data_IF_468936970284
#
_entry.id   IF_468936970284
#
_cell.length_a   1.000
_cell.length_b   1.000
_cell.length_c   1.000
_cell.angle_alpha   90.00
_cell.angle_beta   90.00
_cell.angle_gamma   90.00
#
_symmetry.space_group_name_H-M   'P 1'
#
loop_
_entity.id
_entity.type
_entity.pdbx_description
1 polymer ?
#
# COMPACT_ATOMS: atom_id res chain seq x y z
N UNK A 1 17.16 0.76 -10.11
CA UNK A 1 16.27 1.19 -11.24
C UNK A 1 17.17 2.55 -11.41
N UNK A 2 16.66 3.47 -12.45
CA UNK A 2 16.82 4.20 -13.05
C UNK A 2 15.67 5.54 -13.28
N UNK A 3 16.00 6.05 -12.32
CA UNK A 3 14.94 7.42 -12.51
C UNK A 3 14.62 8.23 -13.87
N UNK A 4 13.22 8.53 -14.16
CA UNK A 4 12.63 9.87 -14.94
C UNK A 4 13.94 10.97 -14.22
N UNK A 5 14.18 11.98 -15.02
CA UNK A 5 14.81 12.82 -15.05
C UNK A 5 13.77 13.93 -13.60
N UNK A 6 12.75 14.10 -14.25
CA UNK A 6 11.83 15.13 -13.09
C UNK A 6 11.84 14.65 -11.67
N UNK A 7 11.87 13.14 -11.92
CA UNK A 7 11.81 12.33 -9.94
C UNK A 7 12.91 12.81 -9.41
N UNK A 8 13.85 13.34 -9.99
CA UNK A 8 15.24 14.25 -9.17
C UNK A 8 14.50 15.55 -8.39
N UNK A 9 13.75 15.84 -9.12
CA UNK A 9 13.77 17.36 -8.85
C UNK A 9 12.50 17.46 -7.06
N UNK A 10 12.54 18.77 -6.58
CA UNK A 10 11.46 18.53 -5.13
C UNK A 10 10.57 18.29 -5.48
N UNK A 11 9.90 17.23 -4.78
CA UNK A 11 8.02 16.75 -4.30
C UNK A 11 7.46 17.15 -3.23
N UNK A 12 6.10 17.55 -3.63
CA UNK A 12 5.35 17.62 -2.27
C UNK A 12 3.98 16.73 -2.14
N UNK A 13 3.97 16.77 -1.17
CA UNK A 13 3.14 15.72 -0.44
C UNK A 13 2.27 16.00 0.64
N UNK A 14 1.48 15.68 1.23
CA UNK A 14 1.09 15.44 2.89
C UNK A 14 -0.26 14.18 2.78
N UNK A 15 -0.64 14.04 4.15
CA UNK A 15 -1.56 13.56 4.22
C UNK A 15 -2.66 13.90 4.71
N UNK A 16 -3.89 14.17 4.12
CA UNK A 16 -4.72 15.33 4.52
C UNK A 16 -5.13 16.66 3.87
N UNK A 17 -5.09 16.19 2.28
CA UNK A 17 -5.70 17.35 1.57
C UNK A 17 -6.83 17.43 1.70
N UNK A 18 -7.36 18.34 2.13
CA UNK A 18 -8.92 18.64 2.91
C UNK A 18 -10.16 18.31 1.51
N UNK A 19 -9.59 18.70 0.29
CA UNK A 19 -10.35 17.94 -1.13
C UNK A 19 -9.08 18.92 -2.06
N UNK A 20 -9.59 18.49 -3.35
CA UNK A 20 -9.08 19.30 -4.19
C UNK A 20 -8.68 20.19 -4.48
N UNK A 21 -9.15 21.71 -3.90
CA UNK A 21 -9.03 22.76 -3.90
C UNK A 21 -8.41 23.39 -2.73
N UNK A 22 -7.94 22.25 -2.10
CA UNK A 22 -7.53 22.49 -0.63
C UNK A 22 -5.93 22.03 -1.70
N UNK A 23 -5.74 21.24 -2.42
CA UNK A 23 -4.27 20.52 -2.83
C UNK A 23 -4.15 21.57 -4.03
N UNK A 24 -5.00 22.23 -5.35
CA UNK A 24 -4.92 23.47 -5.70
C UNK A 24 -4.32 24.95 -4.94
N UNK A 25 -4.90 24.95 -4.01
CA UNK A 25 -4.54 26.29 -3.13
C UNK A 25 -2.88 25.74 -2.55
N UNK A 26 -2.55 25.02 -2.02
CA UNK A 26 -1.02 24.35 -1.47
C UNK A 26 -0.52 24.47 -2.84
N UNK A 27 -0.24 23.60 -4.04
CA UNK A 27 0.27 23.70 -5.09
C UNK A 27 0.95 24.52 -5.36
N UNK A 28 -0.12 25.39 -5.99
CA UNK A 28 -0.13 26.85 -6.16
C UNK A 28 0.26 27.94 -5.32
N UNK A 29 0.34 28.27 -4.38
CA UNK A 29 1.25 28.76 -3.66
C UNK A 29 2.48 28.84 -3.35
N UNK A 30 2.96 27.67 -3.54
CA UNK A 30 4.54 27.30 -3.82
C UNK A 30 5.02 27.92 -5.30
N UNK A 31 4.49 27.68 -6.28
CA UNK A 31 4.66 28.10 -7.44
C UNK A 31 4.63 29.69 -7.57
N UNK A 32 3.62 29.90 -6.77
CA UNK A 32 3.63 31.61 -6.80
C UNK A 32 4.77 32.25 -6.19
N UNK A 33 4.92 31.37 -4.60
CA UNK A 33 6.65 31.56 -4.31
C UNK A 33 7.40 31.74 -5.23
N UNK A 34 7.35 31.02 -6.03
CA UNK A 34 8.89 30.54 -7.21
C UNK A 34 9.97 29.72 -6.82
N UNK A 35 9.27 28.47 -5.75
CA UNK A 35 9.91 27.68 -5.29
C UNK A 35 9.99 26.23 -6.27
N UNK A 36 10.89 25.85 -6.66
CA UNK A 36 11.10 25.42 -7.94
C UNK A 36 10.51 23.65 -7.39
N UNK A 37 9.66 23.00 -7.98
CA UNK A 37 9.44 21.59 -7.84
C UNK A 37 9.31 20.94 -8.56
N UNK A 38 8.75 19.58 -9.22
CA UNK A 38 8.52 19.12 -10.15
C UNK A 38 7.56 18.11 -9.96
N UNK A 39 7.10 17.70 -8.75
CA UNK A 39 5.72 16.47 -8.46
C UNK A 39 5.81 17.23 -7.20
N UNK A 40 3.97 17.26 -7.51
CA UNK A 40 2.73 17.24 -6.72
C UNK A 40 2.43 15.91 -6.60
N UNK A 41 1.74 15.13 -5.20
CA UNK A 41 1.15 14.01 -4.86
C UNK A 41 -0.07 14.21 -4.23
N UNK A 42 -0.85 13.16 -4.65
CA UNK A 42 -2.18 12.90 -4.01
C UNK A 42 -1.92 11.91 -2.93
N UNK A 43 -2.27 11.81 -1.63
CA UNK A 43 -2.38 10.77 -0.94
C UNK A 43 -4.06 10.01 -0.89
N UNK A 44 -4.71 9.15 -0.05
CA UNK A 44 -5.58 8.52 -0.19
C UNK A 44 -6.93 9.44 -0.11
N UNK A 45 -6.54 10.53 0.13
CA UNK A 45 -7.98 11.65 -0.08
C UNK A 45 -8.75 11.59 -1.19
N UNK A 46 -7.63 11.51 -2.51
CA UNK A 46 -8.03 11.24 -3.65
C UNK A 46 -9.55 10.35 -3.80
N UNK A 47 -9.53 9.13 -3.07
CA UNK A 47 -10.28 8.26 -2.98
C UNK A 47 -11.39 8.13 -2.58
N UNK A 48 -12.26 7.75 -3.13
CA UNK A 48 -14.06 7.19 -2.34
C UNK A 48 -13.98 6.92 -1.37
N UNK A 49 -14.17 7.22 -0.15
CA UNK A 49 -13.22 6.33 1.25
C UNK A 49 -12.64 5.10 1.39
N UNK A 50 -10.88 5.63 0.74
CA UNK A 50 -10.04 4.81 1.02
C UNK A 50 -10.11 4.34 -0.24
N UNK A 51 -11.15 3.60 -1.17
CA UNK A 51 -10.94 2.21 -2.00
C UNK A 51 -10.11 2.73 -3.08
N UNK A 52 -9.03 2.06 -3.05
CA UNK A 52 -8.11 1.72 -4.64
C UNK A 52 -8.82 2.31 -5.98
N UNK A 53 -8.65 2.82 -6.65
CA UNK A 53 -8.94 3.24 -8.34
C UNK A 53 -10.20 3.99 -8.67
N UNK A 54 -10.65 4.44 -7.52
CA UNK A 54 -11.98 5.08 -7.59
C UNK A 54 -11.63 6.54 -6.98
N UNK A 55 -11.91 7.50 -7.63
CA UNK A 55 -11.88 8.61 -7.25
C UNK A 55 -13.07 9.47 -6.57
N UNK A 56 -13.00 9.88 -5.28
CA UNK A 56 -13.89 10.63 -4.48
C UNK A 56 -14.90 11.50 -4.96
N UNK A 57 -15.60 11.91 -4.59
CA UNK A 57 -16.68 13.14 -4.98
C UNK A 57 -16.00 14.35 -4.41
N UNK A 58 -15.22 14.96 -3.65
CA UNK A 58 -14.78 15.53 -3.26
C UNK A 58 -13.71 16.16 -4.28
N UNK A 59 -13.17 15.33 -4.98
CA UNK A 59 -12.00 15.71 -6.26
C UNK A 59 -12.21 15.39 -7.38
N UNK A 60 -13.96 15.52 -7.80
CA UNK A 60 -13.92 15.30 -9.37
C UNK A 60 -13.39 16.72 -9.76
N UNK A 61 -12.91 16.61 -11.03
CA UNK A 61 -12.17 17.48 -11.81
C UNK A 61 -10.46 17.16 -11.72
N UNK A 62 -10.14 16.13 -11.07
CA UNK A 62 -8.47 15.87 -10.47
C UNK A 62 -7.83 16.10 -12.08
N UNK A 63 -8.46 14.76 -12.92
CA UNK A 63 -7.71 14.80 -14.10
C UNK A 63 -7.75 15.54 -14.83
N UNK A 64 -8.19 16.88 -14.96
CA UNK A 64 -8.36 18.01 -15.59
C UNK A 64 -7.15 18.87 -14.60
N UNK A 65 -7.39 18.81 -13.42
CA UNK A 65 -5.99 19.45 -12.50
C UNK A 65 -4.68 18.97 -13.03
N UNK A 66 -4.78 17.80 -12.79
CA UNK A 66 -3.21 16.58 -13.49
C UNK A 66 -2.72 16.98 -14.82
N UNK A 67 -3.50 17.49 -15.91
CA UNK A 67 -3.56 18.36 -17.44
C UNK A 67 -2.67 19.20 -16.70
N UNK A 68 -3.45 20.23 -16.09
CA UNK A 68 -3.02 21.11 -15.53
C UNK A 68 -1.27 21.56 -14.95
N UNK A 69 -1.20 20.59 -14.20
CA UNK A 69 0.19 20.60 -13.78
C UNK A 69 1.10 20.03 -14.90
N UNK A 70 0.86 19.53 -15.68
CA UNK A 70 1.55 19.13 -17.15
C UNK A 70 1.53 20.37 -17.88
N UNK A 71 0.63 21.03 -17.94
CA UNK A 71 0.92 22.23 -19.09
C UNK A 71 1.47 23.34 -18.20
N UNK A 72 2.15 23.01 -16.78
CA UNK A 72 3.31 24.14 -16.13
C UNK A 72 4.69 23.04 -15.95
N UNK A 73 4.82 22.11 -16.70
CA UNK A 73 5.60 21.23 -16.77
C UNK A 73 6.35 20.21 -15.33
N UNK A 74 5.10 20.43 -14.26
CA UNK A 74 5.35 19.66 -12.82
C UNK A 74 4.56 17.73 -13.66
N UNK A 75 4.63 17.00 -12.97
CA UNK A 75 4.26 15.71 -12.87
C UNK A 75 3.11 15.10 -11.60
N UNK A 76 2.33 14.35 -11.66
CA UNK A 76 1.90 13.58 -10.25
C UNK A 76 1.91 12.05 -10.03
N UNK A 77 2.26 11.85 -8.86
CA UNK A 77 2.05 11.08 -8.09
C UNK A 77 0.86 10.58 -7.02
N UNK A 78 0.31 9.12 -7.53
CA UNK A 78 -0.71 8.99 -6.76
C UNK A 78 -0.60 7.96 -6.15
N UNK A 79 -1.00 8.07 -4.71
CA UNK A 79 -1.14 6.78 -3.51
C UNK A 79 -1.55 5.71 -3.90
N UNK A 80 -1.11 4.64 -3.95
CA UNK A 80 -2.07 3.28 -3.71
C UNK A 80 -1.48 2.05 -2.57
N UNK A 81 -2.50 1.75 -2.08
CA UNK A 81 -2.58 0.72 -1.19
C UNK A 81 -2.86 -0.59 -1.70
N UNK A 82 -1.82 -1.85 -1.62
CA UNK A 82 -2.31 -3.17 -2.07
C UNK A 82 -3.92 -3.91 -1.63
N UNK A 83 -4.27 -3.20 -0.94
CA UNK A 83 -5.76 -3.73 0.02
C UNK A 83 -6.98 -3.45 -0.28
N UNK A 84 -7.83 -4.21 -1.15
CA UNK A 84 -8.61 -4.31 -1.95
C UNK A 84 -10.14 -4.74 -1.46
N UNK A 85 -10.79 -3.60 -0.84
CA UNK A 85 -12.07 -3.48 0.21
C UNK A 85 -12.94 -4.39 -0.74
N UNK A 86 -13.91 -5.56 -0.56
CA UNK A 86 -14.20 -6.96 -1.11
C UNK A 86 -15.77 -7.16 -1.62
N UNK A 87 -16.28 -5.76 -2.01
CA UNK A 87 -17.67 -5.38 -2.03
C UNK A 87 -17.92 -4.11 -3.55
N UNK A 88 -16.58 -4.34 -3.87
CA UNK A 88 -16.81 -3.30 -5.06
C UNK A 88 -16.06 -3.36 -6.72
N UNK A 89 -16.64 -3.07 -7.75
CA UNK A 89 -16.11 -3.41 -9.07
C UNK A 89 -14.67 -3.45 -9.15
N UNK A 90 -13.47 -2.94 -8.29
CA UNK A 90 -12.53 -3.48 -8.41
C UNK A 90 -12.41 -4.80 -7.81
N UNK A 91 -12.57 -5.46 -6.88
CA UNK A 91 -12.48 -6.67 -6.74
C UNK A 91 -13.52 -7.61 -7.47
N UNK A 92 -14.34 -7.04 -7.71
CA UNK A 92 -15.68 -7.81 -8.83
C UNK A 92 -14.61 -8.17 -10.01
N UNK A 93 -13.91 -7.39 -10.84
CA UNK A 93 -12.78 -7.76 -11.63
C UNK A 93 -12.06 -8.46 -11.50
N UNK A 94 -11.44 -8.18 -10.33
CA UNK A 94 -10.10 -9.26 -9.52
C UNK A 94 -10.65 -10.44 -9.20
N UNK A 95 -12.28 -11.00 -8.88
CA UNK A 95 -12.64 -12.50 -9.29
C UNK A 95 -13.01 -12.77 -10.39
N UNK A 96 -13.27 -12.41 -11.44
CA UNK A 96 -13.83 -12.07 -13.01
C UNK A 96 -12.13 -12.81 -13.68
N UNK A 97 -11.20 -11.93 -13.21
CA UNK A 97 -9.87 -12.12 -13.73
C UNK A 97 -8.89 -13.24 -13.24
N UNK A 98 -10.02 -13.77 -12.25
CA UNK A 98 -9.12 -15.28 -11.39
C UNK A 98 -7.57 -15.15 -11.08
N UNK A 99 -7.79 -13.64 -10.17
CA UNK A 99 -6.22 -13.70 -9.52
C UNK A 99 -6.12 -14.23 -8.13
N UNK A 100 -4.98 -14.64 -7.52
CA UNK A 100 -4.82 -14.68 -6.42
C UNK A 100 -4.41 -14.00 -5.31
N UNK A 101 -5.24 -14.38 -4.16
CA UNK A 101 -5.47 -13.69 -2.82
C UNK A 101 -4.83 -14.31 -1.77
N UNK A 102 -4.40 -13.85 -0.87
CA UNK A 102 -3.97 -14.21 0.47
C UNK A 102 -5.14 -14.77 0.84
N UNK A 103 -4.97 -16.28 1.73
CA UNK A 103 -6.21 -17.24 1.60
C UNK A 103 -6.06 -17.65 3.01
N UNK A 104 -6.73 -18.47 3.93
CA UNK A 104 -6.54 -19.16 4.73
C UNK A 104 -6.29 -20.53 4.37
N UNK A 105 -5.06 -21.18 4.70
CA UNK A 105 -4.90 -22.35 4.89
C UNK A 105 -6.13 -23.93 4.50
N UNK A 106 -6.64 -23.71 5.19
CA UNK A 106 -8.11 -24.63 5.75
C UNK A 106 -9.24 -24.30 5.97
N UNK A 107 -10.34 -24.66 5.34
CA UNK A 107 -11.90 -23.89 5.89
C UNK A 107 -12.14 -23.71 6.97
N UNK A 108 -11.50 -24.68 7.60
CA UNK A 108 -12.42 -24.05 9.28
C UNK A 108 -11.81 -23.20 9.66
N UNK A 109 -11.07 -21.99 9.40
CA UNK A 109 -9.81 -21.58 9.99
C UNK A 109 -10.99 -19.86 9.54
N UNK A 110 -12.15 -20.04 8.63
CA UNK A 110 -12.31 -19.18 8.01
C UNK A 110 -13.00 -18.35 8.97
N UNK A 111 -13.16 -16.91 9.11
CA UNK A 111 -14.07 -16.41 9.91
C UNK A 111 -15.44 -16.23 9.32
N UNK A 112 -16.16 -17.28 9.65
CA UNK A 112 -17.67 -17.02 9.24
C UNK A 112 -18.51 -15.70 10.04
N UNK A 113 -17.84 -15.40 10.69
CA UNK A 113 -18.74 -13.70 11.56
C UNK A 113 -18.71 -12.90 10.69
N UNK A 114 -17.17 -12.68 10.03
CA UNK A 114 -16.56 -11.73 8.64
C UNK A 114 -17.03 -12.34 7.42
N UNK A 115 -16.36 -13.52 6.78
CA UNK A 115 -16.77 -13.15 5.62
C UNK A 115 -18.03 -13.93 5.41
N UNK A 116 -19.41 -13.67 5.89
CA UNK A 116 -20.37 -14.18 5.33
C UNK A 116 -21.56 -13.03 5.38
N UNK A 117 -21.00 -11.29 5.51
CA UNK A 117 -21.21 -10.53 5.09
C UNK A 117 -21.20 -9.91 4.27
N UNK A 118 -19.95 -10.41 3.42
CA UNK A 118 -19.62 -10.11 2.32
C UNK A 118 -19.77 -11.23 1.08
N UNK A 119 -21.32 -11.30 -0.03
CA UNK A 119 -21.54 -12.22 -1.09
C UNK A 119 -20.40 -12.35 -1.49
N UNK A 120 -19.34 -11.92 -2.05
CA UNK A 120 -18.27 -12.27 -3.16
C UNK A 120 -17.53 -12.91 -2.20
N UNK A 121 -17.12 -13.34 -1.21
CA UNK A 121 -15.94 -13.87 -0.57
C UNK A 121 -16.73 -14.88 0.51
N UNK A 122 -17.82 -15.18 0.57
CA UNK A 122 -18.91 -15.91 1.31
C UNK A 122 -18.31 -17.50 1.45
N UNK A 123 -18.07 -17.82 0.00
CA UNK A 123 -17.49 -19.56 -0.30
C UNK A 123 -16.18 -19.46 -0.49
N UNK A 124 -15.47 -18.94 -0.03
CA UNK A 124 -14.09 -18.71 -0.16
C UNK A 124 -13.16 -18.60 0.95
N UNK A 125 -11.75 -19.29 0.70
CA UNK A 125 -11.01 -19.12 1.82
C UNK A 125 -9.95 -17.81 1.60
N UNK A 126 -10.53 -16.43 1.12
CA UNK A 126 -9.96 -15.28 1.00
C UNK A 126 -9.77 -14.73 2.30
N UNK A 127 -8.72 -14.84 2.77
CA UNK A 127 -8.46 -14.05 4.15
C UNK A 127 -8.55 -12.38 4.03
N UNK A 128 -9.65 -11.98 4.91
CA UNK A 128 -10.46 -10.80 5.30
C UNK A 128 -9.65 -10.30 6.16
N UNK A 129 -9.03 -8.72 6.16
CA UNK A 129 -8.33 -7.94 6.95
C UNK A 129 -9.16 -6.31 7.24
N UNK A 130 -8.48 -5.71 7.79
CA UNK A 130 -8.75 -4.77 8.57
C UNK A 130 -7.46 -3.39 7.85
N UNK A 131 -7.84 -2.18 7.06
CA UNK A 131 -6.85 -1.07 6.36
C UNK A 131 -7.62 0.50 6.73
N UNK A 132 -7.45 1.23 5.80
CA UNK A 132 -8.02 2.43 5.42
C UNK A 132 -9.87 2.19 5.07
N UNK A 133 -10.30 1.38 3.78
CA UNK A 133 -11.41 1.55 3.89
C UNK A 133 -12.01 0.81 4.67
N UNK A 134 -13.72 1.31 4.61
CA UNK A 134 -14.60 1.26 5.24
C UNK A 134 -14.98 0.14 6.20
N UNK A 135 -14.58 -0.91 5.11
CA UNK A 135 -15.07 -1.75 4.83
C UNK A 135 -13.94 -3.46 5.02
N UNK A 136 -14.48 -4.38 5.21
CA UNK A 136 -13.27 -5.70 5.18
C UNK A 136 -12.74 -5.89 3.82
N UNK A 137 -11.30 -5.89 3.54
CA UNK A 137 -10.31 -5.78 2.55
C UNK A 137 -9.36 -7.36 2.77
N UNK A 138 -9.42 -7.34 1.51
CA UNK A 138 -8.49 -8.65 0.97
C UNK A 138 -7.47 -8.64 0.26
N UNK A 139 -6.16 -9.00 0.58
CA UNK A 139 -4.86 -8.61 -0.48
C UNK A 139 -4.17 -9.64 -1.49
N UNK A 140 -4.57 -9.09 -2.62
CA UNK A 140 -3.44 -9.66 -3.55
C UNK A 140 -2.25 -10.27 -3.42
N UNK A 141 -2.67 -11.35 -4.07
CA UNK A 141 -1.32 -12.11 -3.78
C UNK A 141 -0.19 -11.94 -5.11
N UNK A 142 0.59 -11.22 -5.09
CA UNK A 142 1.94 -10.37 -5.84
C UNK A 142 2.87 -11.29 -6.04
N UNK A 143 2.51 -12.32 -4.93
CA UNK A 143 3.62 -13.64 -5.28
C UNK A 143 3.07 -14.69 -6.29
N UNK A 144 2.09 -14.44 -6.90
CA UNK A 144 0.89 -15.59 -7.61
C UNK A 144 2.25 -15.34 -9.08
N UNK A 145 2.86 -16.65 -9.60
CA UNK A 145 3.66 -16.56 -10.28
C UNK A 145 2.75 -16.55 -12.17
N UNK A 146 1.59 -16.58 -11.84
CA UNK A 146 0.64 -16.93 -13.07
C UNK A 146 0.52 -15.12 -13.11
N UNK A 147 0.42 -13.96 -14.50
CA UNK A 147 -0.05 -13.24 -14.80
C UNK A 147 -0.86 -12.53 -14.90
N UNK A 148 -2.01 -13.27 -13.96
CA UNK A 148 -3.27 -12.98 -13.38
C UNK A 148 -3.23 -11.78 -12.94
N UNK A 149 -3.11 -11.84 -11.69
CA UNK A 149 -2.48 -10.58 -10.43
C UNK A 149 -2.11 -9.29 -11.80
N UNK A 150 -0.68 -9.92 -12.32
CA UNK A 150 -0.39 -8.49 -12.78
C UNK A 150 -1.00 -8.17 -13.84
N UNK A 151 -1.61 -8.59 -14.35
CA UNK A 151 -2.31 -8.23 -15.64
C UNK A 151 -3.49 -7.63 -14.66
N UNK A 152 -4.69 -8.16 -14.17
CA UNK A 152 -5.57 -6.74 -13.40
C UNK A 152 -4.91 -5.88 -12.94
N UNK A 153 -3.90 -5.96 -12.21
CA UNK A 153 -3.44 -4.94 -11.69
C UNK A 153 -2.93 -3.79 -12.65
N UNK A 154 -2.17 -4.07 -13.51
CA UNK A 154 -2.03 -3.52 -14.44
C UNK A 154 -3.11 -2.53 -15.44
N UNK A 155 -4.26 -3.72 -15.35
CA UNK A 155 -5.57 -2.64 -16.32
C UNK A 155 -6.12 -1.68 -15.75
N UNK A 156 -5.94 -2.01 -14.06
CA UNK A 156 -6.89 -1.38 -13.10
C UNK A 156 -5.72 0.01 -13.28
N UNK A 157 -4.73 0.20 -12.99
CA UNK A 157 -3.79 1.03 -13.20
C UNK A 157 -4.37 2.27 -14.86
N UNK A 158 -4.57 1.13 -15.90
CA UNK A 158 -4.92 2.30 -17.08
C UNK A 158 -6.64 2.32 -16.95
N UNK A 159 -7.19 1.92 -16.18
CA UNK A 159 -9.02 2.49 -16.32
C UNK A 159 -9.13 3.78 -15.41
N UNK A 160 -7.74 3.88 -14.29
CA UNK A 160 -7.85 5.20 -13.65
C UNK A 160 -7.35 6.20 -14.57
N UNK A 161 -5.33 5.60 -14.86
CA UNK A 161 -4.57 6.76 -16.38
C UNK A 161 -5.67 7.17 -17.40
N UNK A 162 -6.66 6.64 -17.30
CA UNK A 162 -7.92 6.95 -18.22
C UNK A 162 -8.56 8.34 -18.03
N UNK A 163 -8.95 8.52 -16.54
CA UNK A 163 -9.38 9.80 -15.94
C UNK A 163 -8.54 9.97 -15.56
N UNK A 164 -7.09 10.31 -15.30
CA UNK A 164 -6.03 10.93 -14.24
C UNK A 164 -4.67 10.63 -14.76
N UNK A 165 -4.27 11.57 -15.62
CA UNK A 165 -3.31 11.26 -16.51
C UNK A 165 -1.85 10.67 -15.44
N UNK A 166 -1.91 10.54 -14.46
CA UNK A 166 -0.47 10.26 -13.31
C UNK A 166 0.79 9.42 -14.05
N UNK A 167 1.96 10.33 -13.30
CA UNK A 167 3.33 10.32 -14.24
C UNK A 167 4.23 8.98 -13.44
N UNK A 168 3.65 8.54 -11.70
CA UNK A 168 4.39 7.43 -10.80
C UNK A 168 3.51 7.04 -10.04
N UNK A 169 3.87 6.49 -9.03
CA UNK A 169 3.33 5.13 -8.15
C UNK A 169 3.88 5.31 -6.71
N UNK A 170 3.48 5.77 -5.79
CA UNK A 170 3.57 5.49 -4.48
C UNK A 170 2.82 4.64 -4.08
N UNK A 171 3.43 2.94 -3.76
CA UNK A 171 2.80 2.02 -3.47
C UNK A 171 2.99 1.71 -1.77
N UNK A 172 1.69 1.77 -1.11
CA UNK A 172 2.16 1.99 0.55
C UNK A 172 1.46 1.20 1.11
N UNK A 173 1.81 0.91 2.70
CA UNK A 173 1.22 -0.39 3.42
C UNK A 173 1.26 -1.42 2.87
N UNK A 174 2.25 -1.64 2.60
CA UNK A 174 2.79 -2.89 1.81
C UNK A 174 3.41 -3.66 2.51
N UNK A 175 3.19 -4.09 3.48
CA UNK A 175 4.36 -4.92 4.44
C UNK A 175 3.83 -6.34 4.34
N UNK A 176 2.62 -6.48 4.09
CA UNK A 176 1.24 -6.31 4.08
C UNK A 176 0.88 -5.32 5.39
N UNK A 177 0.60 -4.27 5.58
CA UNK A 177 0.08 -3.90 6.63
C UNK A 177 -1.41 -3.99 7.14
N UNK A 178 -1.80 -4.25 8.38
CA UNK A 178 -3.36 -4.85 8.95
C UNK A 178 -3.47 -4.54 10.39
N UNK A 179 -4.45 -3.56 10.20
CA UNK A 179 -5.12 -2.48 11.58
C UNK A 179 -5.72 -3.87 12.42
N UNK A 180 -5.02 -3.67 14.10
CA UNK A 180 -5.35 -4.40 14.90
C UNK A 180 -5.79 -5.56 14.34
N UNK A 181 -5.13 -6.64 14.03
CA UNK A 181 -4.79 -8.66 14.03
C UNK A 181 -4.38 -8.58 15.58
N UNK A 182 -5.47 -9.41 16.10
CA UNK A 182 -5.55 -9.62 17.36
C UNK A 182 -6.01 -9.24 18.51
N UNK A 183 -6.19 -7.64 17.94
CA UNK A 183 -6.77 -6.48 18.70
C UNK A 183 -7.78 -6.46 19.06
N UNK A 184 -8.36 -6.35 20.57
CA UNK A 184 -10.03 -6.30 20.94
C UNK A 184 -10.14 -4.62 20.84
N UNK A 185 -9.44 -3.78 21.02
CA UNK A 185 -9.56 -1.89 20.69
C UNK A 185 -8.01 -1.51 20.15
N UNK A 186 -8.49 -1.79 18.84
CA UNK A 186 -7.73 -1.43 18.15
C UNK A 186 -7.62 0.11 17.85
N UNK A 187 -6.83 1.04 17.02
CA UNK A 187 -6.66 2.17 17.30
C UNK A 187 -7.73 3.38 16.64
N UNK A 188 -8.29 2.48 15.30
CA UNK A 188 -9.43 2.76 14.68
C UNK A 188 -10.70 2.50 16.25
N UNK A 189 -10.96 1.79 16.47
CA UNK A 189 -12.04 1.62 17.84
C UNK A 189 -13.03 3.16 17.79
N UNK A 190 -12.38 3.54 18.53
CA UNK A 190 -12.64 5.09 19.53
C UNK A 190 -12.88 5.81 18.19
N UNK A 191 -12.47 5.98 16.86
CA UNK A 191 -12.23 6.61 15.54
C UNK A 191 -13.38 7.41 14.98
N UNK A 192 -13.89 8.54 14.97
CA UNK A 192 -15.08 8.65 14.45
C UNK A 192 -14.85 8.85 12.79
N UNK A 193 -14.22 8.71 12.19
CA UNK A 193 -14.06 8.94 10.73
C UNK A 193 -13.51 7.26 10.18
N UNK A 194 -13.56 6.30 10.82
CA UNK A 194 -13.36 4.88 10.84
C UNK A 194 -14.07 4.52 11.23
N UNK A 195 -14.74 3.17 10.74
CA UNK A 195 -15.70 2.81 11.28
C UNK A 195 -15.02 1.17 12.15
N UNK A 196 -15.83 1.10 13.31
CA UNK A 196 -15.64 0.42 14.21
C UNK A 196 -16.16 -1.39 14.36
N UNK A 197 -14.82 -1.98 12.52
CA UNK A 197 -15.12 -3.39 12.14
C UNK A 197 -14.32 -3.66 12.95
N UNK A 198 -14.92 -5.47 13.21
CA UNK A 198 -13.92 -6.54 13.76
C UNK A 198 -12.25 -6.81 13.34
N UNK A 199 -11.51 -6.88 13.25
CA UNK A 199 -10.26 -6.80 13.22
C UNK A 199 -9.88 -8.47 12.77
N UNK A 200 -8.55 -9.13 11.78
CA UNK A 200 -8.33 -10.12 11.91
C UNK A 200 -7.87 -10.71 12.99
N UNK A 201 -8.58 -11.69 13.28
CA UNK A 201 -7.84 -12.66 14.20
C UNK A 201 -6.84 -14.27 13.58
N UNK A 202 -5.57 -14.32 14.53
CA UNK A 202 -5.00 -15.41 13.77
C UNK A 202 -4.78 -16.24 15.21
N UNK A 203 -4.62 -17.81 14.68
CA UNK A 203 -4.66 -18.73 16.37
C UNK A 203 -3.35 -18.34 17.25
N UNK A 204 -3.63 -17.84 18.05
CA UNK A 204 -2.48 -17.61 19.24
C UNK A 204 -2.29 -18.74 20.46
N UNK A 205 -3.38 -19.94 20.02
CA UNK A 205 -3.04 -21.11 21.01
C UNK A 205 -3.10 -22.26 19.96
N UNK A 206 -3.21 -23.67 20.47
CA UNK A 206 -3.87 -24.69 20.00
C UNK A 206 -1.94 -25.33 19.06
N UNK A 207 -2.30 -25.94 18.14
CA UNK A 207 -1.47 -26.91 17.28
C UNK A 207 -1.10 -25.77 16.77
N UNK A 208 -1.94 -24.71 15.85
CA UNK A 208 -1.68 -23.73 14.83
C UNK A 208 -0.92 -22.38 15.04
N UNK A 209 -0.98 -22.19 16.51
CA UNK A 209 0.00 -21.36 17.04
C UNK A 209 1.30 -21.06 16.56
N UNK A 210 2.00 -22.30 16.57
CA UNK A 210 3.05 -22.07 16.14
C UNK A 210 3.67 -20.81 14.72
N UNK A 211 3.12 -20.50 14.23
CA UNK A 211 3.22 -20.13 13.05
C UNK A 211 3.40 -18.79 13.27
N UNK A 212 2.38 -18.00 13.89
CA UNK A 212 2.36 -16.72 14.72
C UNK A 212 3.18 -16.05 15.79
N UNK A 213 3.10 -17.34 16.78
CA UNK A 213 3.78 -17.45 18.62
C UNK A 213 5.03 -18.39 18.41
N UNK A 214 5.82 -18.49 17.71
CA UNK A 214 6.88 -19.46 17.03
C UNK A 214 8.03 -19.72 18.65
N UNK A 215 8.49 -20.64 18.82
CA UNK A 215 9.33 -20.91 19.90
C UNK A 215 10.63 -19.88 20.10
N UNK A 216 10.83 -19.14 18.91
CA UNK A 216 11.60 -18.30 19.06
C UNK A 216 11.46 -17.10 18.27
N UNK A 217 10.67 -16.22 18.91
CA UNK A 217 10.20 -14.60 18.54
C UNK A 217 11.62 -13.77 17.52
N UNK A 218 11.31 -13.36 16.76
CA UNK A 218 12.14 -12.18 15.83
C UNK A 218 12.37 -11.10 17.00
N UNK A 219 13.47 -10.12 16.57
CA UNK A 219 13.53 -8.75 17.10
C UNK A 219 12.64 -8.36 16.75
N UNK A 220 11.88 -8.05 15.93
CA UNK A 220 11.04 -7.00 14.88
C UNK A 220 9.75 -7.39 15.90
N UNK A 221 9.31 -8.39 16.70
CA UNK A 221 8.20 -8.58 17.62
C UNK A 221 7.95 -7.86 18.75
N UNK A 222 9.58 -7.80 19.13
CA UNK A 222 9.68 -6.48 20.82
C UNK A 222 9.82 -5.85 20.40
N UNK A 223 9.87 -4.68 19.16
CA UNK A 223 9.45 -3.53 18.92
C UNK A 223 8.03 -3.29 19.16
N UNK A 224 6.90 -4.19 19.11
CA UNK A 224 5.65 -3.77 19.14
C UNK A 224 5.44 -4.22 20.78
N UNK A 225 5.72 -4.86 21.46
CA UNK A 225 5.37 -5.02 23.13
C UNK A 225 6.03 -6.75 23.35
N UNK A 226 5.87 -6.85 24.90
CA UNK A 226 6.17 -8.28 24.90
C UNK A 226 4.97 -9.26 25.10
N UNK A 227 3.64 -8.50 24.12
CA UNK A 227 2.36 -9.82 23.92
C UNK A 227 2.62 -9.92 22.58
N UNK A 228 3.30 -9.39 21.76
CA UNK A 228 3.17 -8.98 20.42
C UNK A 228 3.56 -10.47 19.68
N UNK A 229 3.07 -10.70 18.55
CA UNK A 229 3.46 -11.61 17.82
C UNK A 229 3.80 -11.47 16.22
N UNK A 230 4.04 -12.71 15.34
CA UNK A 230 4.31 -11.77 14.02
C UNK A 230 3.24 -11.60 13.22
N UNK A 231 1.75 -12.06 13.52
CA UNK A 231 0.75 -11.28 12.99
C UNK A 231 0.45 -10.04 13.54
N UNK A 232 1.40 -9.55 14.00
CA UNK A 232 1.21 -8.04 14.96
C UNK A 232 1.41 -7.09 14.05
N UNK A 233 -0.14 -6.51 13.63
CA UNK A 233 0.05 -4.94 12.54
C UNK A 233 0.16 -5.53 11.03
N UNK A 234 0.06 -7.16 10.88
CA UNK A 234 -0.58 -7.58 9.68
C UNK A 234 -1.31 -9.03 9.31
N UNK A 235 -1.08 -9.76 8.52
CA UNK A 235 -1.70 -11.33 8.31
C UNK A 235 -1.50 -11.54 8.76
N UNK A 236 -2.16 -13.06 9.29
CA UNK A 236 -2.01 -14.56 9.54
C UNK A 236 -0.33 -15.14 8.86
N UNK A 237 0.44 -15.66 9.66
CA UNK A 237 1.47 -16.51 8.54
C UNK A 237 1.13 -17.46 8.49
N UNK A 238 0.65 -17.62 8.76
CA UNK A 238 -0.07 -19.18 8.48
C UNK A 238 -1.13 -19.07 6.79
N UNK A 239 -1.73 -17.81 6.82
CA UNK A 239 -2.28 -17.86 5.02
C UNK A 239 -1.59 -18.19 4.17
N UNK A 240 -2.09 -18.52 3.28
CA UNK A 240 -1.55 -19.09 2.06
C UNK A 240 -1.03 -17.77 1.26
N UNK A 241 -0.10 -17.97 0.20
CA UNK A 241 0.36 -17.13 -1.00
C UNK A 241 0.69 -18.02 -2.22
N UNK A 242 1.07 -17.55 -3.12
CA UNK A 242 1.38 -18.22 -4.41
C UNK A 242 0.36 -19.70 -4.43
N UNK A 243 -0.70 -18.97 -4.59
CA UNK A 243 -1.78 -19.69 -5.02
C UNK A 243 -2.14 -21.08 -4.19
N UNK A 244 -1.40 -20.59 -2.62
CA UNK A 244 -1.62 -21.72 -1.80
C UNK A 244 -0.69 -22.89 -1.74
N UNK A 245 0.50 -22.19 -2.20
CA UNK A 245 1.72 -22.92 -2.09
C UNK A 245 2.67 -22.50 -0.98
N UNK A 246 2.85 -21.64 -0.58
CA UNK A 246 3.81 -20.81 0.31
C UNK A 246 2.93 -20.39 1.64
N UNK A 247 3.37 -20.31 2.68
CA UNK A 247 2.50 -19.85 3.54
C UNK A 247 3.17 -18.99 4.13
N UNK A 248 2.33 -17.52 3.98
CA UNK A 248 3.12 -16.01 4.67
C UNK A 248 4.27 -16.14 5.72
N UNK A 249 4.19 -16.89 6.67
CA UNK A 249 5.44 -17.46 7.30
C UNK A 249 6.52 -16.93 6.20
N UNK A 250 7.48 -17.83 5.15
CA UNK A 250 7.87 -18.09 4.65
C UNK A 250 8.33 -16.79 3.66
N UNK A 251 7.09 -16.07 2.84
CA UNK A 251 7.25 -14.73 2.08
C UNK A 251 6.70 -13.83 2.38
N UNK A 252 6.72 -13.09 3.70
CA UNK A 252 5.78 -12.60 4.12
C UNK A 252 6.76 -10.92 3.65
N UNK A 253 8.02 -11.15 4.08
CA UNK A 253 9.05 -10.28 3.79
C UNK A 253 9.40 -9.99 2.50
N UNK A 254 8.67 -10.55 1.72
CA UNK A 254 8.51 -10.30 -0.12
C UNK A 254 7.71 -9.93 -0.58
N UNK A 255 6.79 -9.45 -0.23
CA UNK A 255 4.97 -8.52 -0.47
C UNK A 255 5.55 -7.56 -0.89
N UNK A 256 6.05 -6.67 -0.65
CA UNK A 256 6.20 -5.13 -1.04
C UNK A 256 7.11 -5.07 -1.82
N UNK A 257 8.07 -6.07 -2.23
CA UNK A 257 9.11 -6.58 -3.16
C UNK A 257 8.27 -6.91 -4.53
N UNK A 258 7.15 -7.96 -4.52
CA UNK A 258 6.70 -8.26 -5.38
C UNK A 258 5.05 -7.67 -5.98
N UNK A 259 5.30 -6.48 -5.06
CA UNK A 259 3.98 -5.25 -5.77
C UNK A 259 4.40 -4.91 -6.24
N UNK A 260 6.57 -4.57 -5.86
CA UNK A 260 7.04 -3.01 -6.51
C UNK A 260 7.14 -3.65 -8.01
N UNK A 261 7.85 -5.18 -8.11
CA UNK A 261 7.94 -5.19 -9.59
C UNK A 261 6.66 -5.42 -10.51
N UNK A 262 5.55 -6.04 -9.53
CA UNK A 262 4.02 -5.60 -11.17
C UNK A 262 4.04 -4.34 -10.95
N UNK A 263 4.16 -3.25 -10.30
CA UNK A 263 3.34 -1.76 -10.26
C UNK A 263 4.46 -0.95 -11.48
N UNK A 264 5.89 -1.65 -10.88
CA UNK A 264 7.04 -0.92 -12.05
C UNK A 264 6.44 -1.24 -13.69
N UNK A 265 5.92 -2.55 -13.64
CA UNK A 265 5.15 -3.12 -15.14
C UNK A 265 4.20 -2.36 -15.59
N UNK A 266 3.25 -2.15 -14.73
CA UNK A 266 1.79 -1.80 -14.42
C UNK A 266 2.17 0.21 -15.40
N UNK A 267 2.89 0.75 -14.35
CA UNK A 267 3.23 2.23 -14.69
C UNK A 267 3.69 2.34 -16.01
N UNK A 268 4.78 1.40 -16.17
CA UNK A 268 5.34 1.58 -17.58
C UNK A 268 4.67 1.32 -18.90
N UNK A 269 3.44 -0.22 -18.70
CA UNK A 269 2.44 -0.56 -19.44
C UNK A 269 1.43 0.47 -19.67
N UNK A 270 1.27 1.46 -18.71
CA UNK A 270 0.31 2.47 -18.81
C UNK A 270 0.48 3.72 -19.03
N UNK A 271 1.42 4.01 -18.97
CA UNK A 271 1.62 5.77 -19.21
C UNK A 271 2.70 6.32 -20.45
N UNK A 272 3.31 4.09 -20.95
CA UNK A 272 4.48 4.43 -22.29
C UNK A 272 5.85 5.11 -22.05
N UNK A 273 6.20 5.18 -20.62
CA UNK A 273 7.28 6.18 -20.18
C UNK A 273 7.76 4.90 -19.29
N UNK A 274 8.83 5.98 -18.64
CA UNK A 274 9.30 5.01 -18.00
C UNK A 274 9.08 4.65 -16.14
N UNK A 275 8.09 6.32 -15.83
CA UNK A 275 7.74 6.09 -14.89
C UNK A 275 8.61 6.15 -13.32
N UNK A 276 7.73 6.19 -12.25
CA UNK A 276 8.96 5.82 -11.30
C UNK A 276 8.11 5.08 -10.20
N UNK A 277 8.47 4.27 -9.62
CA UNK A 277 7.89 3.61 -8.45
C UNK A 277 8.42 3.72 -6.84
N UNK A 278 7.69 4.40 -6.07
CA UNK A 278 8.04 4.47 -4.59
C UNK A 278 7.21 3.94 -3.38
N UNK A 279 7.91 2.82 -2.94
CA UNK A 279 7.39 1.37 -2.13
C UNK A 279 8.29 1.80 -0.38
N UNK A 280 6.92 1.68 -0.15
CA UNK A 280 7.45 1.42 2.18
C UNK A 280 7.97 0.20 2.11
N UNK A 281 7.72 -1.01 2.00
CA UNK A 281 8.27 -2.13 2.32
C UNK A 281 9.42 -3.17 0.96
N UNK A 282 10.28 -3.17 1.45
CA UNK A 282 11.53 -3.18 0.41
C UNK A 282 12.18 -4.49 1.10
N UNK A 283 12.43 -5.42 -0.12
CA UNK A 283 13.86 -6.91 0.11
C UNK A 283 14.81 -6.87 -0.67
N UNK A 284 16.03 -6.94 -0.20
CA UNK A 284 17.62 -7.25 -1.39
C UNK A 284 17.06 -7.47 -2.93
N UNK A 285 17.37 -6.57 -3.60
CA UNK A 285 16.68 -6.41 -5.27
C UNK A 285 15.71 -5.50 -4.95
N UNK A 286 14.71 -5.15 -4.42
CA UNK A 286 13.63 -4.08 -4.30
C UNK A 286 14.56 -2.98 -5.48
N UNK A 287 15.43 -2.41 -4.98
CA UNK A 287 15.99 -1.43 -5.89
C UNK A 287 16.13 -1.20 -7.46
N UNK A 288 15.85 -2.87 -8.18
CA UNK A 288 15.97 -2.39 -9.40
C UNK A 288 14.19 -2.72 -10.08
N UNK A 289 13.89 -2.15 -8.94
CA UNK A 289 12.03 -2.16 -9.57
C UNK A 289 11.42 -0.63 -8.97
N UNK A 290 12.13 -0.58 -7.67
CA UNK A 290 11.02 1.05 -6.72
C UNK A 290 12.03 1.81 -6.53
N UNK A 291 11.95 3.12 -6.00
CA UNK A 291 12.65 3.57 -5.16
C UNK A 291 12.15 3.69 -3.40
N UNK A 292 12.18 4.21 -2.44
CA UNK A 292 12.16 4.10 -0.77
C UNK A 292 12.04 5.51 -0.42
N UNK A 293 10.81 5.55 0.40
CA UNK A 293 11.32 6.55 1.65
C UNK A 293 11.29 6.24 2.63
N UNK A 294 11.87 6.79 3.91
CA UNK A 294 12.57 5.75 5.34
C UNK A 294 10.67 5.95 6.18
N UNK A 295 9.89 6.52 5.59
CA UNK A 295 8.37 6.11 6.40
C UNK A 295 8.32 7.26 7.47
N UNK A 296 7.25 6.86 8.26
CA UNK A 296 7.04 8.04 9.00
C UNK A 296 8.25 8.27 10.19
N UNK A 297 8.44 9.16 9.62
CA UNK A 297 9.74 10.11 10.67
C UNK A 297 8.67 11.66 11.07
N UNK A 298 9.61 12.03 12.43
CA UNK A 298 8.41 12.73 13.47
C UNK A 298 9.40 14.43 13.06
N UNK A 299 8.67 15.35 13.36
CA UNK A 299 9.47 16.17 12.81
C UNK A 299 10.45 16.83 14.33
N UNK A 300 11.40 16.19 14.68
CA UNK A 300 12.17 16.07 15.49
C UNK A 300 13.93 15.88 14.61
N UNK A 301 14.64 17.39 15.71
CA UNK A 301 16.04 16.62 15.38
C UNK A 301 16.73 15.67 15.66
N UNK A 302 16.13 14.46 16.22
CA UNK A 302 16.72 13.03 15.71
C UNK A 302 16.17 12.25 14.64
N UNK A 303 15.62 12.37 14.07
CA UNK A 303 14.54 12.01 13.08
C UNK A 303 15.59 12.75 11.43
N UNK A 304 16.12 13.75 11.61
CA UNK A 304 16.94 14.34 10.75
C UNK A 304 18.02 13.98 11.14
N UNK A 305 18.77 13.36 11.82
CA UNK A 305 19.74 13.01 12.25
C UNK A 305 19.96 11.51 11.17
N UNK A 306 18.77 10.26 11.65
CA UNK A 306 18.20 9.55 11.34
C UNK A 306 18.47 9.23 9.68
N UNK A 307 17.63 10.25 9.46
CA UNK A 307 17.47 10.17 7.61
C UNK A 307 18.84 10.26 6.97
N UNK A 308 20.02 10.61 7.61
CA UNK A 308 20.82 10.54 6.76
C UNK A 308 21.37 9.45 7.21
N UNK A 309 21.61 8.40 7.77
CA UNK A 309 21.58 7.08 8.23
C UNK A 309 21.34 6.55 7.34
N UNK A 310 20.01 6.84 7.66
CA UNK A 310 18.85 5.60 6.46
C UNK A 310 18.97 5.90 5.12
N UNK A 311 19.16 7.21 4.41
CA UNK A 311 19.76 7.13 2.89
C UNK A 311 21.52 6.23 2.86
N UNK A 312 22.54 6.76 3.73
CA UNK A 312 23.88 5.92 3.43
C UNK A 312 23.42 3.94 3.43
N UNK A 313 22.53 3.53 4.09
CA UNK A 313 22.42 1.95 4.23
C UNK A 313 21.62 1.87 3.12
N UNK A 314 20.51 2.49 2.79
CA UNK A 314 19.65 1.85 1.59
C UNK A 314 20.84 2.30 0.06
N UNK A 315 21.49 2.94 0.15
CA UNK A 315 22.43 3.10 -0.73
C UNK A 315 23.58 1.72 -0.96
N UNK A 316 23.89 1.08 0.22
CA UNK A 316 24.68 -0.12 0.29
C UNK A 316 23.49 -1.09 0.45
N UNK A 317 22.09 -0.83 0.61
CA UNK A 317 21.04 -1.89 0.19
C UNK A 317 20.74 -2.62 -1.25
N UNK A 318 21.49 -1.34 -2.23
CA UNK A 318 21.41 -1.13 -3.87
C UNK A 318 19.87 -0.58 -4.05
N UNK A 319 19.47 0.44 -3.18
CA UNK A 319 18.18 1.14 -3.34
C UNK A 319 18.79 2.74 -3.43
N UNK A 320 19.55 3.30 -4.76
CA UNK A 320 19.84 4.54 -3.97
C UNK A 320 19.09 5.59 -4.43
N UNK A 321 17.68 5.62 -5.17
CA UNK A 321 16.43 6.59 -4.97
C UNK A 321 16.06 6.75 -3.61
N UNK A 322 16.80 7.45 -2.60
CA UNK A 322 15.92 6.67 -1.05
C UNK A 322 15.77 8.45 -0.53
N UNK A 323 15.31 8.77 0.14
CA UNK A 323 15.05 10.17 1.54
C UNK A 323 14.11 9.76 2.34
N UNK A 324 13.95 10.79 2.97
CA UNK A 324 12.81 11.01 4.05
C UNK A 324 11.66 11.69 3.69
N UNK A 325 10.74 11.96 4.49
CA UNK A 325 9.83 13.25 4.89
C UNK A 325 10.42 14.21 5.12
N UNK A 326 10.43 15.80 3.87
CA UNK A 326 11.44 16.22 4.70
C UNK A 326 10.28 17.47 5.30
N UNK A 327 11.29 18.09 6.58
CA UNK A 327 10.51 18.40 8.03
C UNK A 327 9.94 17.80 8.80
N UNK A 328 9.22 16.53 8.57
CA UNK A 328 8.67 15.17 9.69
C UNK A 328 7.24 15.53 9.76
#
# INVERSE_FOLDING_TARGET
MMPPYWALGYQLSRYGYANLEDMKTRVEAVRNYSIPFDVAYADIEYMDRNKDFIIGAEWTGFGDYVKQLHDWGLHNILMWDPAIQVDYDAFQRALDSNISFIEWERADEVQHEIQDQYPLVKDTKILLSVVWPDRHIAFPDFLDPQANTEQWWTDEFKRLHDQVSFDGAWIDMNEPAAFGTNEQHPFYFDNPDHPNIQPLSCPLTGPDAEWDAPPYKTQAVYNFGDDACLATKTVCMRAMSVRGSERQYNVHSLYGLSEARITTNAVRATTGKRGVVISRSTFPSAGHFTGHWLGDNSPTWGDLRSAVIGAMEFNFFGIPYVGSDVCG
#
